data_IF_430096658366
#
_entry.id   IF_430096658366
#
_cell.length_a   1.000
_cell.length_b   1.000
_cell.length_c   1.000
_cell.angle_alpha   90.00
_cell.angle_beta   90.00
_cell.angle_gamma   90.00
#
_symmetry.space_group_name_H-M   'P 1'
#
loop_
_entity.id
_entity.type
_entity.pdbx_description
1 polymer ?
#
# COMPACT_ATOMS: atom_id res chain seq x y z
N UNK A 1 -33.50 -51.20 -1.99
CA UNK A 1 -32.41 -51.36 -1.16
C UNK A 1 -31.44 -52.54 -1.36
N UNK A 2 -30.28 -51.62 -1.63
CA UNK A 2 -28.79 -52.71 -2.62
C UNK A 2 -27.87 -52.36 -2.38
N UNK A 3 -26.80 -53.33 -1.74
CA UNK A 3 -25.52 -52.61 -1.11
C UNK A 3 -24.55 -52.79 -1.74
N UNK A 4 -23.78 -51.71 -2.17
CA UNK A 4 -22.60 -52.19 -3.38
C UNK A 4 -21.21 -51.49 -2.62
N UNK A 5 -20.35 -52.29 -1.73
CA UNK A 5 -19.26 -52.44 -1.98
C UNK A 5 -18.50 -51.03 -2.57
N UNK A 6 -17.90 -50.87 -0.83
CA UNK A 6 -16.40 -49.97 -0.90
C UNK A 6 -14.89 -50.73 -1.45
N UNK A 7 -14.68 -49.76 -2.24
CA UNK A 7 -13.16 -50.37 -3.13
C UNK A 7 -12.39 -49.06 -2.75
N UNK A 8 -11.34 -49.38 -1.91
CA UNK A 8 -10.42 -48.83 -1.59
C UNK A 8 -9.11 -48.77 -2.12
N UNK A 9 -8.78 -47.49 -2.90
CA UNK A 9 -8.19 -47.09 -3.32
C UNK A 9 -6.77 -46.45 -2.96
N UNK A 10 -5.64 -47.39 -2.62
CA UNK A 10 -4.44 -46.89 -2.59
C UNK A 10 -3.47 -46.46 -3.55
N UNK A 11 -2.87 -45.19 -3.54
CA UNK A 11 -2.00 -45.02 -4.58
C UNK A 11 -0.88 -43.89 -3.57
N UNK A 12 0.19 -43.40 -4.40
CA UNK A 12 1.56 -44.28 -4.05
C UNK A 12 2.51 -43.20 -3.11
N UNK A 13 3.39 -43.96 -2.36
CA UNK A 13 4.73 -43.09 -1.65
C UNK A 13 5.24 -42.87 -2.90
N UNK A 14 5.72 -41.52 -3.22
CA UNK A 14 6.84 -40.80 -4.19
C UNK A 14 8.05 -40.82 -3.53
N UNK A 15 9.35 -40.91 -3.94
CA UNK A 15 10.64 -40.66 -3.24
C UNK A 15 10.77 -39.40 -3.25
N UNK A 16 12.08 -39.49 -2.09
CA UNK A 16 13.22 -38.36 -2.14
C UNK A 16 13.86 -38.28 -3.66
N UNK A 17 14.23 -36.96 -3.98
CA UNK A 17 15.16 -36.49 -4.30
C UNK A 17 16.16 -36.11 -3.75
N UNK A 18 16.95 -36.09 -2.97
CA UNK A 18 18.49 -35.34 -2.64
C UNK A 18 19.15 -34.82 -3.89
N UNK A 19 18.31 -33.68 -3.26
CA UNK A 19 19.79 -32.35 -4.84
C UNK A 19 20.64 -32.26 -3.24
N UNK A 20 22.27 -32.85 -3.36
CA UNK A 20 22.99 -32.09 -2.75
C UNK A 20 23.84 -31.17 -4.05
N UNK A 21 23.46 -30.10 -4.04
CA UNK A 21 24.04 -28.64 -5.06
C UNK A 21 25.05 -27.84 -3.97
N UNK A 22 26.46 -27.52 -3.30
CA UNK A 22 26.85 -26.09 -3.10
C UNK A 22 26.85 -25.83 -4.31
N UNK A 23 26.66 -24.41 -4.28
CA UNK A 23 26.71 -23.06 -5.26
C UNK A 23 26.18 -21.68 -4.79
N UNK A 24 27.62 -21.24 -4.48
CA UNK A 24 27.19 -19.93 -4.43
C UNK A 24 26.44 -19.35 -3.26
N UNK A 25 26.73 -18.91 -2.38
CA UNK A 25 26.53 -17.18 -1.97
C UNK A 25 25.80 -16.38 -2.93
N UNK A 26 24.63 -16.10 -2.60
CA UNK A 26 23.06 -15.47 -2.14
C UNK A 26 21.99 -16.04 -1.68
N UNK A 27 22.39 -15.93 -0.25
CA UNK A 27 21.36 -14.98 0.86
C UNK A 27 21.01 -13.70 0.31
N UNK A 28 20.05 -13.95 -0.38
CA UNK A 28 19.57 -12.59 -0.54
C UNK A 28 18.75 -12.68 0.94
N UNK A 29 19.40 -12.35 1.83
CA UNK A 29 19.05 -10.83 3.04
C UNK A 29 18.15 -9.68 2.29
N UNK A 30 16.89 -9.99 2.09
CA UNK A 30 15.67 -8.65 1.77
C UNK A 30 16.42 -8.34 3.12
N UNK A 31 17.47 -7.29 3.49
CA UNK A 31 18.09 -6.50 4.34
C UNK A 31 16.73 -5.69 3.84
N UNK A 32 15.86 -5.32 5.30
CA UNK A 32 14.82 -4.47 5.33
C UNK A 32 15.44 -3.51 4.55
N UNK A 33 14.68 -2.61 3.49
CA UNK A 33 15.23 -1.42 2.82
C UNK A 33 15.47 -0.25 3.90
N UNK A 34 16.48 -0.08 4.06
CA UNK A 34 16.76 1.21 5.28
C UNK A 34 16.17 2.36 4.90
N UNK A 35 14.82 2.85 5.19
CA UNK A 35 13.83 3.70 5.21
C UNK A 35 14.79 5.09 5.29
N UNK A 36 14.62 5.49 4.43
CA UNK A 36 14.82 6.90 3.75
C UNK A 36 15.60 7.70 4.94
N UNK A 37 17.06 7.97 4.77
CA UNK A 37 17.71 8.25 5.72
C UNK A 37 17.03 9.30 6.68
N UNK A 38 16.42 9.06 7.98
CA UNK A 38 16.13 10.30 8.81
C UNK A 38 15.59 11.54 8.37
N UNK A 39 14.59 11.63 7.41
CA UNK A 39 13.76 12.75 6.63
C UNK A 39 12.77 12.37 7.22
N UNK A 40 11.74 12.99 7.65
CA UNK A 40 10.23 12.75 7.86
C UNK A 40 9.56 12.98 6.99
N UNK A 41 8.77 11.88 6.39
CA UNK A 41 7.60 11.59 5.14
C UNK A 41 7.22 12.66 5.02
N UNK A 42 7.18 12.87 3.98
CA UNK A 42 6.30 14.64 2.93
C UNK A 42 4.83 13.58 3.18
N UNK A 43 3.44 14.25 3.85
CA UNK A 43 2.02 13.85 3.36
C UNK A 43 1.67 14.81 2.31
N UNK A 44 1.14 14.76 1.23
CA UNK A 44 0.27 15.08 0.37
C UNK A 44 -1.23 15.49 1.71
N UNK A 45 -1.64 16.58 1.08
CA UNK A 45 -3.27 16.29 1.49
C UNK A 45 -3.54 17.53 0.31
N UNK A 46 -4.92 17.33 0.09
CA UNK A 46 -5.82 17.64 -0.77
C UNK A 46 -6.19 19.08 -0.20
N UNK A 47 -7.08 20.20 -1.18
CA UNK A 47 -7.20 21.29 -0.34
C UNK A 47 -8.71 21.57 0.00
N UNK A 48 -9.63 20.95 -1.35
CA UNK A 48 -11.31 20.55 -0.66
C UNK A 48 -12.03 19.98 -1.94
N UNK A 49 -11.68 20.82 -3.02
CA UNK A 49 -12.07 20.29 -4.15
C UNK A 49 -11.61 18.94 -5.04
N UNK A 50 -11.25 17.56 -4.59
CA UNK A 50 -11.49 16.28 -5.42
C UNK A 50 -12.88 16.32 -6.00
N UNK A 51 -13.63 16.96 -6.68
CA UNK A 51 -14.67 17.27 -6.82
C UNK A 51 -14.75 15.75 -8.17
N UNK A 52 -13.75 15.47 -8.55
CA UNK A 52 -13.76 14.12 -9.64
C UNK A 52 -13.17 12.98 -9.74
N UNK A 53 -13.10 12.77 -8.03
CA UNK A 53 -12.72 11.70 -7.72
C UNK A 53 -13.59 10.29 -7.55
N UNK A 54 -13.77 9.08 -8.25
CA UNK A 54 -14.29 8.18 -8.71
C UNK A 54 -14.65 7.65 -7.31
N UNK A 55 -15.73 7.79 -6.58
CA UNK A 55 -15.91 6.78 -5.15
C UNK A 55 -15.26 5.63 -5.44
N UNK A 56 -13.94 5.04 -4.93
CA UNK A 56 -13.65 3.56 -4.83
C UNK A 56 -13.37 3.03 -3.44
N UNK A 57 -13.35 2.37 -2.98
CA UNK A 57 -12.73 1.77 -2.09
C UNK A 57 -11.61 1.58 -1.90
N UNK A 58 -10.73 2.48 -1.03
CA UNK A 58 -9.44 2.17 -0.85
C UNK A 58 -8.69 0.85 -0.24
N UNK A 59 -8.07 0.48 -0.72
CA UNK A 59 -7.59 -0.80 0.25
C UNK A 59 -5.67 -0.74 0.44
N UNK A 60 -4.98 -0.66 1.04
CA UNK A 60 -3.73 -1.10 1.36
C UNK A 60 -2.89 -1.31 2.78
N UNK A 61 -1.81 -1.53 3.21
CA UNK A 61 -0.69 -0.83 4.39
C UNK A 61 0.09 0.55 4.02
N UNK A 62 -0.15 1.17 5.05
CA UNK A 62 -0.10 2.42 4.76
C UNK A 62 1.76 1.77 4.96
N UNK A 63 2.09 2.99 3.81
CA UNK A 63 3.85 2.67 3.72
C UNK A 63 4.38 4.06 3.37
N UNK A 64 5.71 4.20 3.15
CA UNK A 64 6.37 5.43 2.84
C UNK A 64 7.26 4.63 1.47
N UNK A 65 7.03 5.36 0.09
CA UNK A 65 7.46 5.27 -0.96
C UNK A 65 9.23 5.71 -0.96
N UNK A 66 9.61 4.85 -1.76
CA UNK A 66 11.30 5.21 -2.09
C UNK A 66 11.80 6.81 -2.34
N UNK A 67 10.59 7.45 -2.69
CA UNK A 67 10.84 9.28 -2.91
C UNK A 67 10.43 9.96 -1.14
N UNK A 68 10.07 9.13 -0.68
CA UNK A 68 10.07 9.48 1.03
C UNK A 68 8.68 9.90 1.13
N UNK A 69 7.64 9.80 0.38
CA UNK A 69 6.53 9.99 0.75
C UNK A 69 4.89 9.12 0.97
N UNK A 70 4.27 9.22 1.86
CA UNK A 70 3.15 8.10 2.08
C UNK A 70 2.69 7.67 1.29
N UNK A 71 2.46 6.63 0.96
CA UNK A 71 1.74 5.64 0.06
C UNK A 71 1.04 4.73 0.83
N UNK A 72 -0.44 4.29 -0.06
CA UNK A 72 -1.05 3.39 0.27
C UNK A 72 -1.19 1.73 -0.85
N UNK A 73 -0.51 0.70 -0.23
CA UNK A 73 -0.33 -0.14 -1.62
C UNK A 73 0.99 0.53 -2.40
N UNK A 74 0.46 0.40 -3.64
CA UNK A 74 1.17 1.26 -4.70
C UNK A 74 1.39 2.51 -4.77
N UNK A 75 0.54 2.92 -4.70
CA UNK A 75 -0.39 4.12 -5.10
C UNK A 75 0.00 5.29 -3.87
N UNK A 76 0.41 6.89 -4.55
CA UNK A 76 0.79 7.99 -3.04
C UNK A 76 -0.72 8.38 -2.76
N UNK A 77 -0.13 8.32 -1.38
CA UNK A 77 -1.40 8.90 -0.29
C UNK A 77 -1.71 9.96 -0.67
N UNK A 78 -2.97 10.69 -0.82
CA UNK A 78 -3.65 12.25 -0.81
C UNK A 78 -4.41 11.97 0.59
N UNK A 79 -4.08 12.53 1.46
CA UNK A 79 -4.60 12.25 2.55
C UNK A 79 -5.68 14.00 2.75
N UNK A 80 -6.75 13.71 3.78
CA UNK A 80 -7.78 14.60 4.01
C UNK A 80 -7.20 16.06 4.24
N UNK A 81 -7.97 17.51 4.06
CA UNK A 81 -7.18 18.10 4.77
C UNK A 81 -7.24 18.50 6.17
N UNK A 82 -6.15 18.89 7.00
CA UNK A 82 -6.11 18.70 8.27
C UNK A 82 -5.12 17.14 8.98
N UNK A 83 -4.97 16.51 7.93
CA UNK A 83 -3.99 15.64 8.05
C UNK A 83 -2.53 16.27 8.64
N UNK A 84 -1.65 14.85 9.07
CA UNK A 84 -0.70 15.69 10.19
C UNK A 84 0.38 14.22 10.08
N UNK A 85 1.43 14.17 10.11
CA UNK A 85 2.40 13.35 10.21
C UNK A 85 2.79 13.34 11.67
N UNK A 86 2.64 12.51 12.21
CA UNK A 86 3.35 12.33 13.26
C UNK A 86 4.53 10.85 13.51
N UNK A 87 4.78 11.30 15.06
CA UNK A 87 6.14 10.28 15.56
C UNK A 87 7.26 10.27 14.42
N UNK A 88 7.54 11.33 14.10
CA UNK A 88 8.61 11.54 13.26
C UNK A 88 8.84 11.10 12.14
N UNK A 89 7.77 10.68 12.02
CA UNK A 89 7.12 9.95 10.36
C UNK A 89 6.43 8.05 10.17
N UNK A 90 6.51 7.82 11.43
CA UNK A 90 5.74 6.44 11.46
C UNK A 90 4.99 6.28 11.98
N UNK A 91 3.59 7.54 11.85
CA UNK A 91 2.31 7.22 11.93
C UNK A 91 2.11 8.85 11.55
N UNK A 92 0.83 8.52 10.75
CA UNK A 92 -0.43 9.77 10.01
C UNK A 92 -1.35 10.09 11.09
N UNK A 93 -1.70 10.96 11.39
CA UNK A 93 -2.95 11.30 12.03
C UNK A 93 -4.04 11.59 11.11
N UNK A 94 -4.74 10.89 10.87
CA UNK A 94 -6.15 11.75 9.69
C UNK A 94 -7.59 12.30 10.28
N UNK A 95 -7.85 13.38 10.25
CA UNK A 95 -9.70 14.00 10.57
C UNK A 95 -10.62 12.29 11.03
N UNK A 96 -11.29 12.45 11.93
CA UNK A 96 -12.37 11.33 11.91
C UNK A 96 -11.72 10.22 11.73
N UNK A 97 -10.60 9.60 11.22
CA UNK A 97 -10.18 8.27 11.38
C UNK A 97 -9.64 8.01 12.42
N UNK A 98 -8.57 8.63 12.77
CA UNK A 98 -7.82 8.55 14.04
C UNK A 98 -5.94 8.78 13.44
N UNK A 99 -6.04 7.92 14.28
CA UNK A 99 -3.52 7.36 14.26
C UNK A 99 -4.04 6.55 13.21
N UNK A 100 -2.77 6.76 12.06
CA UNK A 100 -2.54 4.96 11.07
C UNK A 100 -0.96 5.16 11.33
N UNK A 101 -0.72 3.94 11.77
CA UNK A 101 0.97 3.85 11.54
C UNK A 101 1.52 2.92 10.56
N UNK A 102 2.31 3.34 10.06
CA UNK A 102 3.16 3.07 9.05
C UNK A 102 3.17 0.73 9.38
N UNK A 103 2.52 0.58 8.17
CA UNK A 103 2.45 -0.85 8.14
C UNK A 103 0.70 -1.45 8.37
N UNK A 104 0.06 -0.17 9.14
CA UNK A 104 -1.17 -0.83 9.51
C UNK A 104 -1.87 -0.70 7.85
N UNK A 105 -2.76 -1.69 7.76
CA UNK A 105 -3.36 -1.95 6.72
C UNK A 105 -4.96 -0.79 7.19
N UNK A 106 -5.18 -0.01 5.98
CA UNK A 106 -6.12 0.69 5.90
C UNK A 106 -7.43 0.48 5.15
N UNK A 107 -8.60 0.21 5.93
CA UNK A 107 -9.66 0.18 4.74
C UNK A 107 -10.81 1.46 4.76
N UNK A 108 -10.42 1.90 3.67
CA UNK A 108 -11.14 3.55 3.55
C UNK A 108 -12.39 3.80 2.50
N UNK A 109 -13.56 4.15 2.72
CA UNK A 109 -13.61 4.98 1.33
C UNK A 109 -12.98 6.36 0.66
N UNK A 110 -13.30 6.33 -0.59
CA UNK A 110 -11.78 7.21 -1.48
C UNK A 110 -11.83 7.15 -3.07
N UNK A 111 -11.18 7.09 -3.32
CA UNK A 111 -10.84 7.42 -4.75
C UNK A 111 -9.74 7.57 -5.30
N UNK A 112 -9.50 7.02 -6.51
CA UNK A 112 -8.02 7.20 -7.31
C UNK A 112 -8.39 8.77 -7.93
N UNK A 113 -7.35 9.71 -8.39
CA UNK A 113 -7.07 10.94 -8.54
C UNK A 113 -5.80 10.34 -9.81
N UNK A 114 -6.05 11.16 -10.77
CA UNK A 114 -5.02 11.71 -12.06
C UNK A 114 -4.07 12.43 -11.43
N UNK A 115 -3.30 12.75 -11.97
CA UNK A 115 -2.52 13.91 -11.84
C UNK A 115 -2.91 14.75 -12.87
N UNK A 116 -3.62 14.64 -13.72
CA UNK A 116 -4.32 15.53 -14.86
C UNK A 116 -5.57 16.78 -14.02
N UNK A 117 -6.23 16.08 -12.86
CA UNK A 117 -7.33 16.46 -12.65
C UNK A 117 -6.93 16.98 -11.34
N UNK A 118 -6.01 17.08 -10.53
CA UNK A 118 -5.20 18.02 -9.44
C UNK A 118 -4.41 18.53 -9.79
N UNK A 119 -4.51 19.71 -8.83
CA UNK A 119 -3.24 20.65 -9.03
C UNK A 119 -2.02 20.20 -8.45
N UNK A 120 -0.88 19.52 -8.47
CA UNK A 120 0.51 19.47 -7.46
C UNK A 120 1.07 20.66 -7.77
N UNK A 121 1.71 21.28 -6.87
CA UNK A 121 2.95 22.12 -6.48
C UNK A 121 4.12 21.27 -6.76
N UNK A 122 5.17 21.61 -7.36
CA UNK A 122 6.68 21.27 -7.58
C UNK A 122 7.17 20.44 -6.35
N UNK A 123 6.56 20.65 -5.08
CA UNK A 123 7.41 19.64 -4.13
C UNK A 123 6.33 18.56 -4.01
N UNK A 124 5.29 18.53 -4.42
CA UNK A 124 3.97 17.14 -4.64
C UNK A 124 4.35 16.47 -6.02
N UNK A 125 5.06 16.72 -6.66
CA UNK A 125 5.52 16.08 -7.83
C UNK A 125 6.63 15.23 -7.93
N UNK A 126 7.61 15.53 -6.70
CA UNK A 126 8.54 14.85 -6.64
C UNK A 126 8.05 13.62 -6.02
N UNK A 127 6.90 13.60 -5.03
CA UNK A 127 6.00 12.28 -4.60
C UNK A 127 5.85 11.22 -5.72
N UNK A 128 5.91 11.73 -7.26
CA UNK A 128 5.15 10.65 -7.65
C UNK A 128 6.11 9.92 -9.01
N UNK A 129 5.86 8.93 -9.46
CA UNK A 129 6.84 7.83 -10.31
C UNK A 129 7.68 8.43 -11.37
N UNK A 130 8.86 8.80 -11.81
CA UNK A 130 9.27 9.17 -13.18
C UNK A 130 9.11 8.26 -14.06
N UNK A 131 8.12 6.98 -13.98
CA UNK A 131 8.16 6.14 -15.03
C UNK A 131 6.87 6.98 -16.78
N UNK A 132 6.83 7.56 -16.41
CA UNK A 132 5.74 7.99 -17.51
C UNK A 132 4.39 7.71 -17.12
N UNK A 133 3.97 6.95 -16.55
CA UNK A 133 2.68 6.24 -16.09
C UNK A 133 1.83 7.64 -15.39
N UNK A 134 0.78 7.66 -15.79
CA UNK A 134 -0.60 8.32 -14.81
C UNK A 134 -0.23 7.99 -13.52
N UNK A 135 0.64 9.23 -12.58
CA UNK A 135 0.23 8.99 -11.41
C UNK A 135 -1.21 8.42 -11.01
N UNK A 136 -1.74 7.08 -10.05
CA UNK A 136 -2.65 6.56 -9.21
C UNK A 136 -2.39 7.33 -7.92
N UNK A 137 -3.76 8.30 -7.33
CA UNK A 137 -3.24 8.67 -5.47
C UNK A 137 -4.51 8.08 -5.13
N UNK A 138 -4.28 7.10 -4.06
CA UNK A 138 -5.63 6.67 -3.28
C UNK A 138 -5.99 7.88 -2.12
N UNK A 139 -6.91 8.23 -2.45
CA UNK A 139 -7.65 9.55 -1.49
C UNK A 139 -8.37 8.73 -0.31
N UNK A 140 -7.59 9.15 0.87
CA UNK A 140 -8.71 8.75 2.02
C UNK A 140 -9.75 9.56 2.46
N UNK A 141 -11.19 9.39 2.32
CA UNK A 141 -12.23 9.90 2.28
C UNK A 141 -12.94 9.18 3.43
N UNK A 142 -13.25 10.19 4.71
CA UNK A 142 -14.20 10.09 5.16
C UNK A 142 -15.58 10.34 4.77
N UNK A 143 -16.41 9.85 3.91
CA UNK A 143 -17.95 9.57 3.98
C UNK A 143 -18.51 9.12 4.88
N UNK A 144 -18.28 9.49 6.17
CA UNK A 144 -19.63 9.32 7.54
C UNK A 144 -20.33 8.51 6.81
N UNK A 145 -20.59 7.27 6.77
CA UNK A 145 -22.02 6.24 7.25
C UNK A 145 -23.01 7.36 8.50
N UNK A 146 -24.20 8.01 7.98
CA UNK A 146 -24.77 8.30 8.81
C UNK A 146 -26.24 7.78 9.01
#
# INVERSE_FOLDING_TARGET
>A
MKPRKLASLAIPLSAALLLAGCGDDTSSQNEPDEGPTGQTPQLLTWDKTASSSMEALVHGALSVNDAGCFALGADVLLAPPGSKVVNNGDAIRVPNIGKVDVGDDVDGSGGYLTATDAKFSEAELSCLPDDGSDPEFAVLDHRGDK
#
